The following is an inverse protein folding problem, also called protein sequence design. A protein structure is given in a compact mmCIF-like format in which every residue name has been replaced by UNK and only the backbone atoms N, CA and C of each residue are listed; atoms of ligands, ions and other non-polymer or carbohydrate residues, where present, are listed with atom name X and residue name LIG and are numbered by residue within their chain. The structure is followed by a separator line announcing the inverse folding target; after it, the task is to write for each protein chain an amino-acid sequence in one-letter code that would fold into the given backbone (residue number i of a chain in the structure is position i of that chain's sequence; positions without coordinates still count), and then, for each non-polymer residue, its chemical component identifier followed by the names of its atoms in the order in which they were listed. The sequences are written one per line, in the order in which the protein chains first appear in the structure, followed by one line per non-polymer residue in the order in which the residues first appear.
data_IF_361796505721
#
_entry.id   IF_361796505721
#
_cell.length_a   1.000
_cell.length_b   1.000
_cell.length_c   1.000
_cell.angle_alpha   90.00
_cell.angle_beta   90.00
_cell.angle_gamma   90.00
#
_symmetry.space_group_name_H-M   'P 1'
#
loop_
_entity.id
_entity.type
_entity.pdbx_description
1 polymer ?
#
# COMPACT_ATOMS: atom_id res chain seq x y z
N UNK A 1 1.48 16.70 5.25
CA UNK A 1 0.82 17.08 3.56
C UNK A 1 -0.20 17.61 3.76
N UNK A 2 -1.24 17.81 4.16
CA UNK A 2 -2.52 18.53 3.95
C UNK A 2 -2.54 20.17 4.63
N UNK A 3 -1.35 20.60 5.47
CA UNK A 3 -1.19 22.17 5.79
C UNK A 3 -0.93 22.71 4.47
N UNK A 4 0.16 21.42 3.85
CA UNK A 4 0.84 22.29 2.21
C UNK A 4 0.19 22.10 1.57
N UNK A 5 -1.11 21.47 1.64
CA UNK A 5 -2.13 21.79 -0.05
C UNK A 5 -2.40 20.47 -0.64
N UNK A 6 -1.41 19.19 -0.01
CA UNK A 6 -2.13 17.88 -0.69
C UNK A 6 -3.13 17.32 0.11
N UNK A 7 -3.84 16.65 -0.81
CA UNK A 7 -4.96 16.63 -1.09
C UNK A 7 -5.38 15.36 -0.92
N UNK A 8 -4.25 14.37 -1.75
CA UNK A 8 -4.35 12.93 -2.04
C UNK A 8 -3.30 12.18 -1.42
N UNK A 9 -3.08 10.84 -0.95
CA UNK A 9 -2.14 10.50 -0.86
C UNK A 9 -2.07 9.10 -1.56
N UNK A 10 -1.15 8.77 -2.34
CA UNK A 10 -0.62 7.37 -2.80
C UNK A 10 0.80 6.51 -2.38
N UNK A 11 0.32 5.55 -1.63
CA UNK A 11 1.51 4.88 -2.11
C UNK A 11 1.36 3.43 -0.84
N UNK A 12 2.27 3.04 -0.02
CA UNK A 12 1.96 1.74 0.84
C UNK A 12 2.91 2.19 2.16
N UNK A 13 1.76 1.14 3.32
CA UNK A 13 2.96 0.71 4.46
C UNK A 13 1.61 0.36 5.53
N UNK A 14 2.58 -0.34 6.69
CA UNK A 14 1.65 -0.54 7.74
C UNK A 14 1.93 -0.01 8.98
N UNK A 15 2.41 1.26 8.87
CA UNK A 15 3.19 1.87 10.18
C UNK A 15 4.39 1.84 10.22
N UNK A 16 5.65 1.65 11.15
CA UNK A 16 7.15 2.03 11.33
C UNK A 16 8.11 0.85 11.33
N UNK A 17 7.17 -0.12 10.57
CA UNK A 17 7.56 -1.31 10.02
C UNK A 17 9.22 -1.17 9.07
N UNK A 18 10.03 -2.37 9.40
CA UNK A 18 10.87 -2.14 8.42
C UNK A 18 10.59 -2.43 6.61
N UNK A 19 9.86 -3.22 6.57
CA UNK A 19 9.31 -3.29 5.28
C UNK A 19 8.77 -1.59 4.58
N UNK A 20 8.14 -1.06 5.56
CA UNK A 20 7.42 0.54 5.10
C UNK A 20 8.47 1.30 4.95
N UNK A 21 9.49 1.28 5.80
CA UNK A 21 10.37 2.27 5.90
C UNK A 21 11.33 2.28 4.35
N UNK A 22 11.47 1.04 4.33
CA UNK A 22 12.19 0.69 2.94
C UNK A 22 11.05 0.98 1.45
N UNK A 23 9.82 0.76 1.73
CA UNK A 23 9.21 0.23 0.51
C UNK A 23 7.38 0.92 0.75
N UNK A 24 7.22 1.39 -0.52
CA UNK A 24 5.47 1.74 -0.41
C UNK A 24 4.63 0.45 -0.53
N UNK A 25 4.90 -0.31 0.52
CA UNK A 25 4.15 -1.81 0.16
C UNK A 25 3.14 -1.71 1.48
N UNK A 26 1.40 -1.59 1.05
CA UNK A 26 1.21 -2.24 2.07
C UNK A 26 0.59 -3.75 1.78
N UNK A 27 1.57 -4.61 1.72
CA UNK A 27 1.34 -6.05 2.08
C UNK A 27 0.07 -6.87 2.52
N UNK A 28 -1.03 -7.39 1.05
CA UNK A 28 -1.51 -8.47 1.56
C UNK A 28 -2.57 -8.04 1.98
N UNK A 29 -4.00 -8.51 1.27
CA UNK A 29 -6.02 -8.20 1.74
C UNK A 29 -5.69 -7.34 3.33
N UNK A 30 -5.28 -8.13 3.82
CA UNK A 30 -5.41 -7.84 5.68
C UNK A 30 -4.84 -6.48 5.63
N UNK A 31 -3.39 -6.41 5.57
CA UNK A 31 -3.38 -5.42 5.92
C UNK A 31 -3.95 -3.83 5.63
N UNK A 32 -3.82 -4.07 4.09
CA UNK A 32 -5.01 -3.12 3.21
C UNK A 32 -5.86 -2.74 3.99
N UNK A 33 -7.07 -3.24 4.41
CA UNK A 33 -8.35 -3.30 5.13
C UNK A 33 -7.87 -2.42 6.18
N UNK A 34 -7.26 -2.86 7.18
CA UNK A 34 -6.82 -2.31 7.97
C UNK A 34 -6.10 -0.86 8.10
N UNK A 35 -5.33 -0.59 6.86
CA UNK A 35 -5.19 0.66 6.60
C UNK A 35 -6.17 1.87 6.24
N UNK A 36 -7.10 1.29 5.16
CA UNK A 36 -8.30 1.77 4.65
C UNK A 36 -9.09 2.11 6.10
N UNK A 37 -9.67 1.40 7.10
CA UNK A 37 -9.80 1.70 8.42
C UNK A 37 -9.58 2.78 8.95
N UNK A 38 -7.92 2.77 9.14
CA UNK A 38 -7.64 3.54 10.05
C UNK A 38 -7.15 5.17 9.28
N UNK A 39 -7.68 4.96 7.94
CA UNK A 39 -7.76 6.34 7.52
C UNK A 39 -9.10 6.79 7.13
N UNK A 40 -10.20 6.04 7.49
CA UNK A 40 -11.67 6.61 6.74
C UNK A 40 -12.33 7.82 7.30
N UNK A 41 -11.73 8.66 8.71
CA UNK A 41 -12.15 9.37 9.36
C UNK A 41 -10.97 10.62 8.56
N UNK A 42 -10.18 10.69 8.18
CA UNK A 42 -9.33 11.55 7.71
C UNK A 42 -9.63 12.26 6.19
N UNK A 43 -9.89 13.92 6.47
CA UNK A 43 -9.95 14.71 5.41
C UNK A 43 -9.30 14.39 4.27
N UNK A 44 -8.91 13.00 3.72
CA UNK A 44 -8.18 13.20 2.38
C UNK A 44 -8.17 12.10 1.74
N UNK A 45 -7.71 12.29 0.33
CA UNK A 45 -8.45 10.84 -0.61
C UNK A 45 -6.62 10.10 -0.52
N UNK A 46 -6.97 9.04 -0.17
CA UNK A 46 -6.35 7.73 -0.31
C UNK A 46 -5.96 6.64 -1.01
N UNK A 47 -4.97 6.26 -1.39
CA UNK A 47 -4.55 4.97 -2.38
C UNK A 47 -3.89 3.78 -1.64
N UNK A 48 -3.82 2.97 -1.76
CA UNK A 48 -2.76 1.82 -0.96
C UNK A 48 -2.03 1.04 -2.19
N UNK A 49 -1.04 1.04 -2.18
CA UNK A 49 -0.38 0.36 -3.18
C UNK A 49 0.09 -1.17 -2.16
N UNK A 50 -0.25 -2.25 -3.28
CA UNK A 50 0.34 -3.76 -2.63
C UNK A 50 1.53 -4.13 -2.86
N UNK A 51 2.17 -5.20 -2.31
CA UNK A 51 3.30 -5.59 -3.23
C UNK A 51 3.73 -5.99 -4.14
N UNK A 52 4.13 -5.78 -5.21
CA UNK A 52 3.82 -6.00 -6.27
C UNK A 52 5.01 -7.74 -6.43
N UNK A 53 6.03 -7.55 -6.14
CA UNK A 53 7.26 -8.56 -6.05
C UNK A 53 6.39 -10.06 -5.90
N UNK A 54 5.37 -10.73 -7.14
CA UNK A 54 5.55 -12.30 -6.68
C UNK A 54 5.24 -12.91 -8.11
N UNK A 55 6.06 -13.73 -8.94
CA UNK A 55 6.47 -14.59 -9.79
C UNK A 55 4.39 -15.04 -10.54
N UNK A 56 3.94 -14.95 -9.65
CA UNK A 56 2.40 -15.67 -9.43
C UNK A 56 1.23 -14.57 -9.35
N UNK A 57 -0.07 -14.55 -10.12
CA UNK A 57 -0.80 -13.70 -10.56
C UNK A 57 -1.22 -13.78 -8.80
N UNK A 58 -1.81 -15.09 -8.73
CA UNK A 58 -3.24 -15.20 -7.29
C UNK A 58 -2.83 -14.04 -6.46
N UNK A 59 -1.38 -14.22 -5.85
CA UNK A 59 -0.97 -13.11 -4.52
C UNK A 59 -0.80 -12.08 -4.93
N UNK A 60 -0.82 -11.25 -6.17
CA UNK A 60 -1.24 -9.92 -6.85
C UNK A 60 -2.37 -9.64 -6.38
N UNK A 61 -3.50 -10.31 -7.16
CA UNK A 61 -5.06 -10.28 -7.25
C UNK A 61 -5.25 -10.24 -5.83
N UNK A 62 -5.14 -11.12 -4.93
CA UNK A 62 -5.65 -11.12 -3.32
C UNK A 62 -5.59 -9.37 -3.34
N UNK A 63 -4.27 -8.88 -3.46
CA UNK A 63 -4.14 -7.57 -2.68
C UNK A 63 -5.19 -6.30 -3.56
N UNK A 64 -5.58 -6.89 -4.94
CA UNK A 64 -6.13 -5.86 -5.38
C UNK A 64 -7.88 -5.82 -5.25
N UNK A 65 -8.15 -7.17 -4.83
CA UNK A 65 -9.43 -7.44 -4.17
C UNK A 65 -9.91 -6.93 -3.19
N UNK A 66 -8.46 -6.98 -2.31
CA UNK A 66 -8.41 -6.65 -1.13
C UNK A 66 -8.20 -4.52 -0.56
N UNK A 67 -8.65 -4.62 -1.64
CA UNK A 67 -8.59 -2.98 -2.02
C UNK A 67 -7.62 -1.78 -2.49
N UNK A 68 -6.02 -3.11 -2.89
CA UNK A 68 -5.12 -2.27 -3.25
C UNK A 68 -5.47 -1.40 -4.73
N UNK A 69 -5.47 -0.17 -4.62
CA UNK A 69 -5.37 0.77 -5.96
C UNK A 69 -4.42 0.52 -7.20
N UNK A 70 -3.30 -0.73 -6.74
CA UNK A 70 -1.98 -0.54 -7.30
C UNK A 70 -1.28 -1.20 -6.50
N UNK A 71 -0.08 -1.56 -7.11
CA UNK A 71 0.81 -2.86 -7.09
C UNK A 71 2.52 -1.76 -7.06
N UNK A 72 3.09 -1.74 -6.07
CA UNK A 72 5.05 -1.74 -6.32
C UNK A 72 5.40 -2.86 -5.94
N UNK A 73 6.62 -3.03 -7.61
CA UNK A 73 7.86 -3.58 -7.41
C UNK A 73 9.03 -2.89 -6.65
N UNK A 74 9.39 -3.34 -5.90
CA UNK A 74 10.76 -2.85 -4.98
C UNK A 74 11.95 -4.09 -4.80
N UNK A 75 12.86 -3.15 -5.32
CA UNK A 75 14.60 -4.32 -5.50
C UNK A 75 14.41 -4.71 -3.97
N UNK A 76 14.37 -4.39 -2.53
CA UNK A 76 14.57 -4.69 -1.25
C UNK A 76 13.36 -6.00 -1.45
N UNK A 77 12.37 -5.83 -2.16
CA UNK A 77 11.48 -7.52 -2.03
C UNK A 77 11.73 -8.22 -3.40
N UNK A 78 12.43 -7.97 -4.22
CA UNK A 78 13.59 -8.36 -5.27
C UNK A 78 12.70 -8.20 -7.08
N UNK A 79 12.96 -6.98 -7.49
CA UNK A 79 12.78 -6.39 -9.07
C UNK A 79 13.21 -7.61 -10.01
N UNK A 80 13.09 -8.68 -9.82
CA UNK A 80 13.60 -9.69 -10.67
C UNK A 80 13.19 -9.75 -12.16
#
# INVERSE_FOLDING_TARGET
AICNGTTTMIGGGTGPADGTNATTCTPGSWNIQRMIEAVDDLPLNFGFLGKGNDSQEVALMEQIEGGACGLKLHEDWGTT
#
